data_IF_190939859204
#
_entry.id   IF_190939859204
#
_cell.length_a   1.000
_cell.length_b   1.000
_cell.length_c   1.000
_cell.angle_alpha   90.00
_cell.angle_beta   90.00
_cell.angle_gamma   90.00
#
_symmetry.space_group_name_H-M   'P 1'
#
loop_
_entity.id
_entity.type
_entity.pdbx_description
1 polymer ?
#
# COMPACT_ATOMS: atom_id res chain seq x y z
N UNK A 1 11.67 -13.02 10.47
CA UNK A 1 12.91 -12.29 11.90
C UNK A 1 14.07 -11.80 10.58
N UNK A 2 14.47 -12.91 10.21
CA UNK A 2 16.13 -12.38 9.43
C UNK A 2 15.89 -11.08 7.88
N UNK A 3 14.57 -11.63 7.58
CA UNK A 3 14.01 -10.08 6.42
C UNK A 3 13.80 -9.30 7.22
N UNK A 4 13.14 -8.94 8.47
CA UNK A 4 12.75 -7.55 9.21
C UNK A 4 14.09 -6.93 9.78
N UNK A 5 15.07 -7.88 9.82
CA UNK A 5 16.54 -7.41 10.53
C UNK A 5 17.24 -6.79 9.45
N UNK A 6 17.32 -7.76 7.87
CA UNK A 6 18.39 -6.94 7.58
C UNK A 6 17.95 -6.47 5.74
N UNK A 7 16.11 -6.67 5.60
CA UNK A 7 15.94 -6.37 4.15
C UNK A 7 15.82 -7.44 3.51
N UNK A 8 15.03 -7.48 2.69
CA UNK A 8 14.86 -8.81 1.76
C UNK A 8 16.22 -9.23 0.57
N UNK A 9 17.51 -7.78 0.87
CA UNK A 9 18.47 -7.92 -0.64
C UNK A 9 19.66 -8.53 0.04
N UNK A 10 20.02 -8.14 1.42
CA UNK A 10 20.74 -8.36 2.72
C UNK A 10 20.82 -10.13 3.28
N UNK A 11 19.29 -10.44 3.04
CA UNK A 11 19.06 -11.51 3.89
C UNK A 11 19.28 -12.63 3.53
N UNK A 12 20.19 -13.82 5.05
CA UNK A 12 20.79 -14.83 4.32
C UNK A 12 20.01 -15.98 4.15
N UNK A 13 19.77 -16.61 3.09
CA UNK A 13 18.53 -18.37 2.99
C UNK A 13 18.94 -19.08 3.81
N UNK A 14 20.71 -19.36 3.88
CA UNK A 14 21.43 -20.16 4.85
C UNK A 14 20.82 -19.58 6.37
N UNK A 15 21.12 -18.25 6.79
CA UNK A 15 20.46 -18.32 8.32
C UNK A 15 19.00 -18.51 8.38
N UNK A 16 17.98 -18.32 7.61
CA UNK A 16 16.30 -18.51 7.60
C UNK A 16 16.74 -19.60 7.77
N UNK A 17 16.84 -20.77 7.25
CA UNK A 17 16.95 -22.27 7.33
C UNK A 17 17.17 -22.69 8.31
N UNK A 18 18.25 -22.26 8.86
CA UNK A 18 18.88 -22.48 10.33
C UNK A 18 18.67 -22.17 11.49
N UNK A 19 17.73 -20.91 11.13
CA UNK A 19 16.96 -20.51 12.74
C UNK A 19 15.47 -21.34 12.53
N UNK A 20 14.76 -21.36 11.37
CA UNK A 20 14.23 -22.43 11.59
C UNK A 20 14.29 -23.94 11.49
N UNK A 21 15.27 -24.14 12.17
CA UNK A 21 15.73 -25.73 11.88
C UNK A 21 15.58 -26.72 10.93
N UNK A 22 15.58 -26.62 9.90
CA UNK A 22 15.11 -27.36 8.63
C UNK A 22 16.68 -27.34 7.61
N UNK A 23 16.52 -28.52 6.79
CA UNK A 23 17.54 -28.32 5.88
C UNK A 23 17.43 -27.60 4.52
N UNK A 24 18.61 -27.00 4.06
CA UNK A 24 18.43 -26.53 2.93
C UNK A 24 17.60 -27.39 1.72
N UNK A 25 17.43 -28.85 1.68
CA UNK A 25 16.58 -28.93 0.85
C UNK A 25 14.83 -29.20 1.31
N UNK A 26 15.07 -29.57 2.74
CA UNK A 26 13.72 -29.12 2.89
C UNK A 26 13.17 -27.97 2.71
N UNK A 27 13.68 -26.72 2.35
CA UNK A 27 13.15 -25.26 1.92
C UNK A 27 13.14 -25.63 1.12
N UNK A 28 13.97 -26.07 -0.34
CA UNK A 28 13.78 -26.39 -1.85
C UNK A 28 12.46 -27.35 -2.39
N UNK A 29 11.90 -27.72 -1.27
CA UNK A 29 10.92 -28.53 -1.37
C UNK A 29 9.39 -27.64 -1.52
N UNK A 30 9.50 -26.71 -0.60
CA UNK A 30 8.35 -25.80 -0.28
C UNK A 30 8.41 -24.53 -1.44
N UNK A 31 9.63 -23.73 -1.23
CA UNK A 31 9.91 -22.66 -2.14
C UNK A 31 11.19 -22.65 -3.09
N UNK A 32 11.06 -22.25 -4.02
CA UNK A 32 12.06 -21.71 -5.80
C UNK A 32 12.92 -21.20 -4.86
N UNK A 33 13.15 -19.81 -3.96
CA UNK A 33 13.89 -19.37 -3.76
C UNK A 33 13.82 -18.15 -2.54
N UNK A 34 14.53 -17.56 -2.19
CA UNK A 34 14.22 -16.45 -1.05
C UNK A 34 13.24 -15.55 -1.10
N UNK A 35 12.75 -15.49 -2.56
CA UNK A 35 12.17 -14.96 -3.08
C UNK A 35 11.09 -15.38 -3.06
N UNK A 36 10.27 -16.37 -2.98
CA UNK A 36 9.05 -17.29 -2.71
C UNK A 36 8.72 -17.02 -1.61
N UNK A 37 10.08 -17.69 -0.74
CA UNK A 37 9.24 -17.11 0.57
C UNK A 37 8.82 -16.02 0.86
N UNK A 38 9.86 -14.60 0.28
CA UNK A 38 9.10 -13.42 0.79
C UNK A 38 7.87 -13.24 0.23
N UNK A 39 7.38 -13.48 -0.86
CA UNK A 39 6.24 -13.03 -1.26
C UNK A 39 5.30 -14.12 -0.75
N UNK A 40 5.46 -15.25 -0.13
CA UNK A 40 4.62 -16.12 0.67
C UNK A 40 4.28 -15.90 1.80
N UNK A 41 4.92 -14.34 2.45
CA UNK A 41 4.97 -13.93 3.50
C UNK A 41 4.05 -12.63 3.15
N UNK A 42 4.40 -11.93 2.00
CA UNK A 42 3.71 -10.69 2.06
C UNK A 42 2.56 -10.64 1.20
N UNK A 43 2.49 -11.61 0.07
CA UNK A 43 1.30 -10.88 -1.28
C UNK A 43 0.21 -11.11 -0.80
N UNK A 44 -0.62 -12.05 0.35
CA UNK A 44 -1.92 -12.19 0.78
C UNK A 44 -2.30 -10.68 1.51
N UNK A 45 -1.10 -9.89 2.33
CA UNK A 45 -1.47 -8.90 2.66
C UNK A 45 -1.39 -7.61 1.40
N UNK A 46 -0.15 -7.48 0.47
CA UNK A 46 -0.15 -6.51 -0.04
C UNK A 46 -1.60 -6.73 -0.97
N UNK A 47 -1.96 -7.73 -1.38
CA UNK A 47 -3.46 -7.80 -2.11
C UNK A 47 -4.52 -7.37 -1.74
N UNK A 48 -4.47 -7.09 -0.10
CA UNK A 48 -6.22 -7.42 0.79
C UNK A 48 -5.94 -5.22 0.59
N UNK A 49 -4.56 -5.21 1.04
CA UNK A 49 -4.62 -3.56 1.00
C UNK A 49 -4.92 -2.92 -0.49
N UNK A 50 -4.24 -3.59 -1.52
CA UNK A 50 -4.96 -3.37 -3.03
C UNK A 50 -6.58 -3.24 -3.56
N UNK A 51 -6.77 -4.63 -2.61
CA UNK A 51 -8.22 -4.82 -3.07
C UNK A 51 -8.84 -3.40 -2.45
N UNK A 52 -8.72 -3.14 -0.98
CA UNK A 52 -9.53 -2.60 0.06
C UNK A 52 -9.50 -0.92 -0.87
N UNK A 53 -8.57 -0.69 -1.45
CA UNK A 53 -7.73 1.06 -2.17
C UNK A 53 -8.78 0.95 -3.48
N UNK A 54 -9.02 -0.42 -4.01
CA UNK A 54 -9.96 -0.59 -5.18
C UNK A 54 -11.29 -0.38 -5.24
N UNK A 55 -11.82 -1.36 -4.02
CA UNK A 55 -13.25 -1.14 -3.73
C UNK A 55 -13.67 -0.01 -3.63
N UNK A 56 -12.82 1.16 -2.82
CA UNK A 56 -13.12 2.24 -2.67
C UNK A 56 -13.19 3.33 -3.66
N UNK A 57 -12.42 2.66 -4.88
CA UNK A 57 -12.82 3.79 -6.11
C UNK A 57 -13.79 3.19 -6.56
N UNK A 58 -13.88 1.77 -6.44
CA UNK A 58 -15.35 1.20 -7.13
C UNK A 58 -16.45 1.96 -6.66
N UNK A 59 -16.17 1.84 -5.78
CA UNK A 59 -18.05 2.43 -4.60
C UNK A 59 -18.09 3.79 -4.92
N UNK A 60 -16.74 4.40 -5.01
CA UNK A 60 -16.93 5.73 -5.65
C UNK A 60 -17.59 5.83 -6.75
N UNK A 61 -17.04 4.91 -8.09
CA UNK A 61 -17.14 5.28 -9.12
C UNK A 61 -18.75 5.34 -9.47
N UNK A 62 -19.25 4.31 -8.28
CA UNK A 62 -20.89 4.08 -8.66
C UNK A 62 -21.73 4.76 -8.02
N UNK A 63 -21.07 6.09 -7.75
CA UNK A 63 -22.07 7.30 -6.74
C UNK A 63 -22.54 7.76 -8.28
N UNK A 64 -23.77 8.54 -8.05
CA UNK A 64 -24.12 9.85 -8.91
C UNK A 64 -23.70 10.41 -9.16
N UNK A 65 -23.55 11.09 -10.21
CA UNK A 65 -22.00 12.21 -10.37
C UNK A 65 -22.26 13.47 -9.56
N UNK A 66 -23.58 13.68 -9.37
CA UNK A 66 -24.42 14.87 -8.41
C UNK A 66 -24.15 14.85 -7.43
N UNK A 67 -23.56 13.47 -6.95
CA UNK A 67 -23.47 13.41 -5.40
C UNK A 67 -21.84 13.33 -5.18
N UNK A 68 -20.88 13.05 -6.18
CA UNK A 68 -19.68 12.46 -5.98
C UNK A 68 -18.85 13.80 -5.22
N UNK A 69 -19.43 14.77 -5.33
CA UNK A 69 -18.13 16.19 -4.98
C UNK A 69 -18.39 16.03 -3.60
N UNK A 70 -19.98 16.09 -3.01
CA UNK A 70 -20.30 15.91 -1.70
C UNK A 70 -19.64 14.44 -0.83
N UNK A 71 -19.63 13.38 -1.64
CA UNK A 71 -19.17 11.93 -0.61
C UNK A 71 -17.79 11.74 -0.77
N UNK A 72 -16.86 12.53 -1.48
CA UNK A 72 -15.49 12.18 -1.83
C UNK A 72 -14.32 11.89 -0.18
N UNK A 73 -14.56 13.24 0.60
CA UNK A 73 -13.82 13.08 1.77
C UNK A 73 -14.18 12.28 2.68
N UNK A 74 -15.87 11.79 2.63
CA UNK A 74 -15.96 10.69 3.58
C UNK A 74 -16.11 9.32 3.11
N UNK A 75 -15.83 9.00 1.43
CA UNK A 75 -15.18 7.79 1.10
C UNK A 75 -13.81 7.52 1.30
N UNK A 76 -12.91 8.53 1.14
CA UNK A 76 -11.52 8.40 1.46
C UNK A 76 -11.05 8.17 3.04
N UNK A 77 -11.69 9.27 3.62
CA UNK A 77 -11.35 9.04 5.06
C UNK A 77 -11.99 7.36 5.92
N UNK A 78 -13.29 6.86 4.95
CA UNK A 78 -13.30 5.12 5.54
C UNK A 78 -12.45 4.40 4.97
N UNK A 79 -11.93 4.21 3.73
CA UNK A 79 -10.96 3.96 3.15
C UNK A 79 -10.01 3.96 4.02
N UNK A 80 -9.08 5.26 4.01
CA UNK A 80 -7.94 5.28 5.13
C UNK A 80 -7.91 4.82 6.34
N UNK A 81 -9.56 4.65 6.80
CA UNK A 81 -9.04 3.89 8.10
C UNK A 81 -9.02 2.36 8.14
N UNK A 82 -9.72 1.82 6.98
CA UNK A 82 -9.81 0.58 6.68
C UNK A 82 -8.20 0.14 6.22
N UNK A 83 -7.83 0.74 5.71
CA UNK A 83 -6.30 0.60 5.35
C UNK A 83 -5.40 0.54 6.46
N UNK A 84 -5.37 1.38 7.66
CA UNK A 84 -5.00 1.47 8.72
C UNK A 84 -5.23 0.82 9.73
N UNK A 85 -6.44 0.32 10.13
CA UNK A 85 -7.02 -0.88 10.43
C UNK A 85 -6.28 -2.52 10.29
N UNK A 86 -6.29 -2.98 8.82
CA UNK A 86 -5.68 -3.85 8.49
C UNK A 86 -4.04 -3.70 8.62
N UNK A 87 -3.28 -2.22 8.10
CA UNK A 87 -2.11 -2.79 8.46
C UNK A 87 -1.26 -3.11 10.28
N UNK A 88 -2.17 -2.55 10.87
CA UNK A 88 -2.08 -2.57 12.56
C UNK A 88 -2.56 -4.12 13.24
N UNK A 89 -2.89 -5.10 11.94
CA UNK A 89 -3.87 -5.91 12.59
C UNK A 89 -2.47 -7.06 11.71
N UNK A 90 -1.78 -6.79 10.57
CA UNK A 90 -0.14 -7.22 9.67
C UNK A 90 0.91 -6.43 9.85
N UNK A 91 1.09 -5.47 10.85
CA UNK A 91 1.64 -4.73 11.03
C UNK A 91 3.35 -5.66 10.38
N UNK A 92 3.84 -6.43 10.95
CA UNK A 92 5.06 -7.04 10.78
C UNK A 92 4.74 -7.11 8.58
N UNK A 93 4.47 -7.51 8.14
CA UNK A 93 4.11 -7.84 6.54
C UNK A 93 4.36 -6.46 6.12
N UNK A 94 3.62 -5.48 6.71
CA UNK A 94 3.45 -4.40 6.30
C UNK A 94 5.06 -3.57 6.42
N UNK A 95 5.18 -3.77 7.30
CA UNK A 95 6.83 -3.37 7.65
C UNK A 95 7.75 -4.27 6.73
N UNK A 96 7.97 -5.62 6.41
CA UNK A 96 8.48 -5.89 5.11
C UNK A 96 7.97 -5.39 3.97
N UNK A 97 6.75 -5.12 3.51
CA UNK A 97 6.72 -4.40 2.07
C UNK A 97 7.34 -2.85 2.31
N UNK A 98 6.95 -2.25 2.94
CA UNK A 98 7.57 -0.80 2.90
C UNK A 98 9.19 -0.60 3.24
N UNK A 99 9.39 -0.95 4.04
CA UNK A 99 10.74 -0.97 4.51
C UNK A 99 11.58 -1.89 4.15
N UNK A 100 11.37 -3.30 3.58
CA UNK A 100 12.66 -4.38 3.57
C UNK A 100 12.09 -4.66 1.81
N UNK A 101 11.61 -4.25 1.23
CA UNK A 101 11.02 -5.34 -0.04
C UNK A 101 12.41 -4.43 -1.08
N UNK A 102 13.20 -3.95 -0.91
CA UNK A 102 13.64 -3.54 -1.77
C UNK A 102 15.07 -5.07 -2.49
N UNK A 103 14.61 -5.38 -4.17
CA UNK A 103 14.85 -6.28 -5.01
C UNK A 103 14.07 -6.83 -5.20
N UNK A 104 12.40 -6.56 -4.32
CA UNK A 104 11.13 -7.64 -5.00
C UNK A 104 10.39 -6.60 -5.82
N UNK A 105 9.84 -7.62 -6.76
CA UNK A 105 7.98 -7.11 -7.09
C UNK A 105 7.64 -5.85 -6.39
N UNK A 106 7.55 -6.17 -4.68
CA UNK A 106 7.15 -4.84 -4.27
C UNK A 106 7.57 -3.45 -3.54
N UNK A 107 9.12 -3.88 -4.14
CA UNK A 107 9.70 -2.19 -3.77
C UNK A 107 8.60 -1.04 -4.93
N UNK A 108 7.91 -1.47 -5.29
CA UNK A 108 7.53 -0.40 -5.62
C UNK A 108 5.64 0.04 -5.24
N UNK A 109 5.59 -1.03 -4.58
CA UNK A 109 4.05 -0.88 -3.73
C UNK A 109 3.42 0.40 -3.57
N UNK A 110 4.16 1.29 -2.63
CA UNK A 110 3.75 2.85 -3.04
C UNK A 110 3.30 3.77 -3.95
N UNK A 111 4.83 3.55 -4.85
CA UNK A 111 4.51 3.72 -6.03
C UNK A 111 3.34 3.48 -6.76
N UNK A 112 3.06 2.40 -7.03
CA UNK A 112 2.23 1.71 -7.67
C UNK A 112 0.24 2.57 -7.23
N UNK A 113 0.29 2.57 -5.85
CA UNK A 113 -1.15 3.04 -5.05
C UNK A 113 -1.45 4.38 -5.72
N UNK A 114 0.14 5.28 -5.82
CA UNK A 114 0.03 6.86 -6.16
C UNK A 114 -0.31 6.82 -7.79
N UNK A 115 0.24 5.96 -8.65
CA UNK A 115 -0.27 5.97 -10.05
C UNK A 115 -1.84 6.06 -10.18
N UNK A 116 -2.50 5.42 -9.63
CA UNK A 116 -3.85 4.39 -9.56
C UNK A 116 -4.32 6.01 -9.05
N UNK A 117 -4.04 6.62 -7.84
CA UNK A 117 -4.87 7.71 -7.88
C UNK A 117 -4.68 8.72 -8.32
N UNK A 118 -3.32 9.16 -8.97
CA UNK A 118 -3.23 10.00 -9.71
C UNK A 118 -4.09 9.84 -11.21
N UNK A 119 -4.64 8.35 -11.69
CA UNK A 119 -5.15 8.17 -12.84
C UNK A 119 -6.94 8.74 -12.45
N UNK A 120 -6.97 8.63 -11.55
CA UNK A 120 -8.38 8.11 -10.79
C UNK A 120 -8.67 9.61 -10.00
N UNK A 121 -7.79 10.47 -9.79
CA UNK A 121 -8.54 11.89 -9.25
C UNK A 121 -8.35 12.96 -10.82
N UNK A 122 -7.76 12.79 -12.30
CA UNK A 122 -7.95 13.24 -13.30
C UNK A 122 -9.00 12.97 -13.91
N UNK A 123 -9.98 11.59 -13.67
CA UNK A 123 -10.98 11.77 -13.81
C UNK A 123 -12.42 12.37 -13.59
N UNK A 124 -11.97 12.19 -11.75
CA UNK A 124 -12.85 12.92 -10.86
C UNK A 124 -12.90 14.65 -11.40
N UNK A 125 -11.78 14.92 -11.69
CA UNK A 125 -11.58 16.23 -12.52
C UNK A 125 -12.24 16.62 -13.16
N UNK A 126 -12.58 15.35 -14.72
CA UNK A 126 -13.33 15.69 -15.56
C UNK A 126 -14.34 16.05 -15.01
N UNK A 127 -15.03 14.76 -14.28
CA UNK A 127 -16.65 15.14 -13.98
C UNK A 127 -17.15 16.19 -12.87
N UNK A 128 -16.25 16.85 -12.03
CA UNK A 128 -16.55 18.40 -11.75
C UNK A 128 -16.55 19.62 -12.60
N UNK A 129 -15.70 19.29 -13.58
CA UNK A 129 -15.39 20.38 -14.60
C UNK A 129 -16.95 20.16 -15.51
N UNK A 130 -17.17 19.07 -15.69
CA UNK A 130 -18.50 18.84 -16.93
C UNK A 130 -19.95 19.21 -15.55
N UNK A 131 -19.78 19.36 -14.29
CA UNK A 131 -20.50 20.03 -13.59
C UNK A 131 -20.93 21.10 -13.24
N UNK A 132 -20.06 21.87 -13.97
CA UNK A 132 -19.62 23.71 -14.11
C UNK A 132 -18.60 23.89 -12.64
N UNK A 133 -17.73 22.91 -11.90
CA UNK A 133 -16.92 23.50 -10.88
C UNK A 133 -16.03 24.02 -11.93
N UNK A 134 -15.34 25.39 -11.27
CA UNK A 134 -13.93 26.20 -11.56
C UNK A 134 -13.31 25.45 -11.19
N UNK A 135 -12.50 24.41 -11.51
CA UNK A 135 -11.35 24.00 -11.08
C UNK A 135 -10.10 24.35 -12.22
N UNK A 136 -9.00 24.88 -11.67
CA UNK A 136 -8.02 25.17 -12.45
C UNK A 136 -7.52 23.58 -13.48
N UNK A 137 -6.59 24.28 -14.58
CA UNK A 137 -6.09 23.06 -14.11
C UNK A 137 -4.96 22.36 -14.36
N UNK A 138 -4.83 21.09 -13.94
CA UNK A 138 -3.38 20.59 -13.28
C UNK A 138 -2.58 19.45 -13.61
N UNK A 139 -1.30 20.06 -13.71
CA UNK A 139 -0.15 19.24 -14.47
C UNK A 139 -0.05 17.89 -13.46
N UNK A 140 0.32 16.85 -14.53
CA UNK A 140 -0.03 15.30 -13.63
C UNK A 140 1.36 15.41 -12.89
N UNK A 141 2.34 16.33 -12.94
CA UNK A 141 3.91 15.96 -11.95
C UNK A 141 2.68 16.71 -10.62
N UNK A 142 1.94 17.68 -10.47
CA UNK A 142 1.79 18.26 -9.46
C UNK A 142 0.67 17.34 -8.55
N UNK A 143 -0.13 16.64 -9.54
CA UNK A 143 -1.08 15.80 -8.70
C UNK A 143 -0.52 14.67 -8.27
N UNK A 144 0.97 13.97 -9.08
CA UNK A 144 1.93 13.15 -8.53
C UNK A 144 2.37 13.39 -7.48
N UNK A 145 2.80 14.72 -6.98
CA UNK A 145 3.44 14.71 -5.71
C UNK A 145 2.36 15.20 -4.74
N UNK A 146 1.23 15.24 -4.69
CA UNK A 146 0.30 15.23 -4.00
C UNK A 146 -0.15 14.00 -3.74
N UNK A 147 -0.51 13.11 -4.33
CA UNK A 147 -0.60 11.73 -4.50
C UNK A 147 0.55 11.35 -3.88
N UNK A 148 1.69 11.13 -3.66
CA UNK A 148 3.23 10.17 -3.30
C UNK A 148 2.89 11.20 -1.51
N UNK A 149 2.94 12.59 -1.37
CA UNK A 149 3.18 12.71 -0.21
C UNK A 149 1.64 12.37 0.71
N UNK A 150 0.56 12.03 0.02
CA UNK A 150 -0.18 11.40 1.13
C UNK A 150 -0.34 10.00 1.42
N UNK A 151 0.16 9.04 -0.01
CA UNK A 151 0.89 7.68 1.00
C UNK A 151 2.19 7.15 1.36
N UNK A 152 3.29 8.42 1.02
CA UNK A 152 4.24 8.44 1.96
C UNK A 152 4.10 8.40 3.43
N UNK A 153 3.47 9.19 3.83
CA UNK A 153 2.63 10.24 4.95
C UNK A 153 1.74 8.69 5.85
N UNK A 154 0.80 8.32 4.71
CA UNK A 154 0.26 7.08 5.61
C UNK A 154 1.45 5.85 6.07
N UNK A 155 2.39 5.72 5.28
CA UNK A 155 3.36 4.61 5.23
C UNK A 155 4.65 5.24 6.33
N UNK A 156 4.35 6.36 6.52
CA UNK A 156 5.54 6.87 7.34
C UNK A 156 5.04 6.30 9.00
N UNK A 157 3.99 6.02 8.80
CA UNK A 157 3.42 5.03 10.61
C UNK A 157 4.09 4.01 10.91
N UNK A 158 4.62 2.87 9.76
CA UNK A 158 5.09 1.91 9.83
C UNK A 158 6.36 1.89 10.19
N UNK A 159 6.99 3.03 8.81
CA UNK A 159 8.43 3.45 9.07
C UNK A 159 8.77 3.69 10.98
N UNK A 160 8.10 4.58 10.72
CA UNK A 160 8.59 5.26 12.92
C UNK A 160 7.90 4.21 13.73
N UNK A 161 7.40 3.12 13.35
CA UNK A 161 6.87 1.96 14.60
C UNK A 161 5.08 3.04 14.99
N UNK A 162 4.96 3.59 14.76
CA UNK A 162 3.63 4.38 15.31
C UNK A 162 2.68 4.26 16.20
N UNK A 163 2.34 4.29 17.19
CA UNK A 163 1.13 3.38 17.61
C UNK A 163 -0.30 3.81 17.34
N UNK A 164 -1.34 2.53 16.69
CA UNK A 164 -2.10 2.83 16.15
C UNK A 164 -3.36 3.56 16.95
N UNK A 165 -3.43 4.29 17.89
CA UNK A 165 -3.96 4.98 18.91
C UNK A 165 -3.85 6.75 18.14
N UNK A 166 -2.40 6.72 18.08
CA UNK A 166 -1.50 7.94 17.35
C UNK A 166 -2.04 8.20 15.61
N UNK A 167 -2.05 6.65 15.19
CA UNK A 167 -2.27 7.18 13.55
C UNK A 167 -3.81 7.22 13.03
N UNK A 168 -4.93 6.70 14.04
CA UNK A 168 -5.82 6.98 14.06
C UNK A 168 -6.34 8.65 14.52
N UNK A 169 -5.37 9.19 14.86
CA UNK A 169 -5.85 11.01 15.84
C UNK A 169 -5.66 11.61 15.02
N UNK A 170 -4.72 11.48 14.48
CA UNK A 170 -4.32 12.71 13.10
C UNK A 170 -4.36 12.45 11.45
#
# INVERSE_FOLDING_TARGET
EEFLEKGFKSASLRNIVKTAGVTTGAFYGYFSGKEALFAALVEEHATAIMNIFMSAQEDFEMLDEKDKANHMGIESRKSINSIIDYIYEHFDEFKLIICKSEGTCYENFVHNMVEIEVAETFEFIKILKKQGYDIPDMEKEVCHMIASGMFTGIFELIEHDMKKENAKKY
#
